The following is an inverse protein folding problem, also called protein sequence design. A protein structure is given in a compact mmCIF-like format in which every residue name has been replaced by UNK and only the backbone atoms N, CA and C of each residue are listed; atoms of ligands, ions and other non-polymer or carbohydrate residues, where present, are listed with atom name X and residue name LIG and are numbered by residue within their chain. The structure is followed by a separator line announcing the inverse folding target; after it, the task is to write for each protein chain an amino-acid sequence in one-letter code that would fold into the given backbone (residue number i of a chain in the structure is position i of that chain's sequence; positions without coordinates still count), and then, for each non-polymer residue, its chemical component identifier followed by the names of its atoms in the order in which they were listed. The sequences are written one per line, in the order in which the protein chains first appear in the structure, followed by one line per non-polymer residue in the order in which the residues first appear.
data_IF_706087875030
#
_entry.id   IF_706087875030
#
_cell.length_a   1.000
_cell.length_b   1.000
_cell.length_c   1.000
_cell.angle_alpha   90.00
_cell.angle_beta   90.00
_cell.angle_gamma   90.00
#
_symmetry.space_group_name_H-M   'P 1'
#
loop_
_entity.id
_entity.type
_entity.pdbx_description
1 polymer ?
#
# COMPACT_ATOMS: atom_id res chain seq x y z
N UNK A 1 -33.64 -12.57 25.28
CA UNK A 1 -31.65 -12.84 24.88
C UNK A 1 -30.75 -12.15 24.16
N UNK A 2 -30.07 -11.29 25.29
CA UNK A 2 -29.13 -10.23 25.16
C UNK A 2 -27.97 -10.65 24.31
N UNK A 3 -27.72 -10.08 23.23
CA UNK A 3 -26.39 -10.38 22.74
C UNK A 3 -25.32 -9.40 23.14
N UNK A 4 -24.13 -9.29 23.66
CA UNK A 4 -23.37 -9.06 24.25
C UNK A 4 -22.32 -8.71 22.90
N UNK A 5 -22.73 -6.96 22.54
CA UNK A 5 -21.23 -6.87 21.37
C UNK A 5 -20.06 -6.88 22.52
N UNK A 6 -18.52 -7.81 21.92
CA UNK A 6 -17.40 -7.48 22.93
C UNK A 6 -17.23 -6.44 21.96
N UNK A 7 -16.58 -5.32 22.28
CA UNK A 7 -15.90 -4.53 21.85
C UNK A 7 -14.70 -4.25 22.76
N UNK A 8 -13.36 -4.88 21.99
CA UNK A 8 -11.93 -4.71 22.24
C UNK A 8 -11.58 -3.39 22.29
N UNK A 9 -11.69 -2.75 23.61
CA UNK A 9 -11.26 -1.45 23.92
C UNK A 9 -9.67 -1.43 24.48
N UNK A 10 -8.41 -1.54 23.43
CA UNK A 10 -7.52 -1.30 23.65
C UNK A 10 -6.89 -0.66 24.60
N UNK A 11 -6.89 -0.81 26.12
CA UNK A 11 -6.79 -0.05 26.88
C UNK A 11 -5.11 0.51 26.69
N UNK A 12 -4.54 1.42 26.83
CA UNK A 12 -3.03 1.69 27.38
C UNK A 12 -3.13 2.32 28.53
N UNK A 13 -2.04 1.08 29.59
CA UNK A 13 -1.88 1.63 30.42
C UNK A 13 -0.44 2.19 30.33
N UNK A 14 -0.03 3.37 30.94
CA UNK A 14 1.38 3.99 30.88
C UNK A 14 1.91 3.66 31.90
N UNK A 15 2.74 2.59 32.29
CA UNK A 15 3.65 1.98 33.21
C UNK A 15 5.21 3.13 33.05
N UNK A 16 5.13 4.05 34.14
CA UNK A 16 6.24 4.61 34.20
C UNK A 16 7.73 3.62 34.26
N UNK A 17 8.89 3.43 33.69
CA UNK A 17 9.93 3.16 34.08
C UNK A 17 10.52 1.68 33.79
N UNK A 18 10.33 1.61 32.27
CA UNK A 18 10.50 -0.11 32.21
C UNK A 18 11.05 0.36 30.04
N UNK A 19 12.40 0.15 30.09
CA UNK A 19 12.79 0.42 28.67
C UNK A 19 12.57 -0.79 28.25
N UNK A 20 11.21 -1.13 27.85
CA UNK A 20 11.26 -2.56 27.16
C UNK A 20 12.15 -2.17 25.55
N UNK A 21 13.13 -2.79 25.31
CA UNK A 21 13.59 -3.20 24.38
C UNK A 21 13.00 -4.15 24.09
N UNK A 22 12.26 -3.69 22.56
CA UNK A 22 11.54 -4.90 21.98
C UNK A 22 12.15 -5.26 20.57
N UNK A 23 12.50 -6.35 20.87
CA UNK A 23 13.23 -7.13 20.05
C UNK A 23 12.54 -6.69 18.47
N UNK A 24 13.67 -6.27 17.89
CA UNK A 24 13.32 -6.22 15.90
C UNK A 24 12.51 -7.10 15.81
N UNK A 25 11.15 -7.20 15.55
CA UNK A 25 10.60 -8.57 14.99
C UNK A 25 10.87 -8.77 13.51
N UNK A 26 12.08 -9.73 13.44
CA UNK A 26 13.04 -10.04 11.70
C UNK A 26 12.07 -10.57 11.31
N UNK A 27 11.09 -11.60 11.61
CA UNK A 27 10.58 -12.18 10.85
C UNK A 27 9.90 -11.74 9.41
N UNK A 28 11.03 -12.36 8.21
CA UNK A 28 10.00 -12.79 6.97
C UNK A 28 8.45 -12.65 7.31
N UNK A 29 7.42 -11.27 6.40
CA UNK A 29 6.38 -11.30 6.66
C UNK A 29 5.67 -12.57 6.40
N UNK A 30 4.68 -13.74 6.67
CA UNK A 30 4.57 -14.88 6.45
C UNK A 30 2.78 -15.07 6.76
N UNK A 31 2.07 -16.08 6.07
CA UNK A 31 0.26 -16.10 5.90
C UNK A 31 0.75 -16.39 7.30
N UNK A 32 -0.51 -15.73 8.30
CA UNK A 32 -1.06 -15.70 9.52
C UNK A 32 -1.31 -17.32 9.94
N UNK A 33 -1.11 -17.79 10.90
CA UNK A 33 -1.34 -19.69 11.06
C UNK A 33 -2.92 -19.79 10.83
N UNK A 34 -3.37 -19.04 11.41
CA UNK A 34 -4.85 -19.29 11.36
C UNK A 34 -5.75 -18.96 10.35
N UNK A 35 -5.26 -18.51 8.75
CA UNK A 35 -5.62 -18.37 7.25
C UNK A 35 -5.73 -19.42 6.26
N UNK A 36 -6.54 -19.88 6.04
CA UNK A 36 -6.37 -20.75 4.74
C UNK A 36 -5.85 -20.07 3.50
N UNK A 37 -4.95 -20.73 3.04
CA UNK A 37 -4.26 -20.67 1.64
C UNK A 37 -5.26 -20.90 0.75
N UNK A 38 -5.43 -20.00 -0.35
CA UNK A 38 -5.97 -20.12 -1.24
C UNK A 38 -5.06 -20.06 -3.13
N UNK A 39 -4.95 -20.78 -3.73
CA UNK A 39 -4.97 -20.40 -4.87
C UNK A 39 -5.99 -19.61 -5.76
N UNK A 40 -5.36 -18.84 -6.22
CA UNK A 40 -5.83 -17.66 -7.17
C UNK A 40 -5.68 -17.86 -8.64
N UNK A 41 -6.87 -17.45 -9.47
CA UNK A 41 -6.43 -17.30 -10.63
C UNK A 41 -5.41 -15.96 -11.09
N UNK A 42 -4.45 -15.65 -11.86
CA UNK A 42 -3.89 -14.50 -12.44
C UNK A 42 -4.52 -14.38 -13.47
N UNK A 43 -4.51 -12.73 -13.60
CA UNK A 43 -5.62 -12.46 -14.98
C UNK A 43 -4.93 -11.08 -15.44
N UNK A 44 -4.10 -11.05 -16.46
CA UNK A 44 -3.58 -10.09 -16.78
C UNK A 44 -4.92 -9.17 -16.91
N UNK A 45 -4.70 -7.71 -16.66
CA UNK A 45 -5.88 -6.67 -16.90
C UNK A 45 -5.25 -6.26 -18.13
N UNK A 46 -6.62 -6.38 -18.56
CA UNK A 46 -7.11 -5.69 -20.37
C UNK A 46 -6.42 -4.18 -20.99
N UNK A 47 -5.22 -4.55 -21.81
CA UNK A 47 -4.83 -3.31 -21.73
C UNK A 47 -5.51 -2.45 -23.02
N UNK A 48 -6.40 -2.62 -23.58
CA UNK A 48 -7.59 -1.70 -24.09
C UNK A 48 -8.84 -1.88 -23.78
N UNK A 49 -9.41 -2.01 -22.17
CA UNK A 49 -10.17 -1.66 -21.46
C UNK A 49 -9.75 -1.14 -20.38
N UNK A 50 -8.77 -1.66 -19.36
CA UNK A 50 -8.36 -1.35 -18.38
C UNK A 50 -7.24 -1.54 -17.78
N UNK A 51 -6.32 -1.24 -18.82
CA UNK A 51 -4.74 -1.26 -18.63
C UNK A 51 -4.45 -0.04 -17.91
N UNK A 52 -4.73 -0.69 -16.04
CA UNK A 52 -4.21 0.78 -15.56
C UNK A 52 -2.54 0.24 -15.22
N UNK A 53 -1.85 1.47 -14.62
CA UNK A 53 -0.52 1.71 -14.30
C UNK A 53 -0.54 2.35 -13.06
N UNK A 54 0.91 1.78 -12.69
CA UNK A 54 0.34 3.12 -11.12
C UNK A 54 1.90 2.91 -10.92
N UNK A 55 2.50 4.48 -11.89
CA UNK A 55 3.73 4.96 -11.68
C UNK A 55 3.39 5.92 -10.64
N UNK A 56 4.35 6.42 -9.68
CA UNK A 56 4.36 7.78 -9.71
C UNK A 56 4.45 8.58 -10.25
N UNK A 57 3.57 9.75 -10.10
CA UNK A 57 3.96 11.44 -11.25
C UNK A 57 3.77 12.45 -9.84
N UNK A 58 5.21 12.50 -10.05
CA UNK A 58 5.42 13.96 -9.03
C UNK A 58 4.91 14.88 -9.76
N UNK A 59 4.79 16.17 -8.60
CA UNK A 59 3.94 17.87 -8.84
C UNK A 59 5.47 18.56 -8.34
N UNK A 60 6.19 18.97 -8.92
CA UNK A 60 6.79 20.25 -8.44
C UNK A 60 8.29 19.69 -8.27
N UNK A 61 8.87 20.68 -7.16
CA UNK A 61 10.42 19.99 -6.86
C UNK A 61 9.59 19.37 -5.62
N UNK A 62 10.42 17.78 -4.89
CA UNK A 62 10.51 17.20 -3.62
C UNK A 62 10.98 18.43 -2.64
N UNK A 63 9.80 18.10 -2.12
CA UNK A 63 9.97 19.39 -0.67
C UNK A 63 10.00 18.48 0.97
N UNK A 64 11.09 17.99 1.53
CA UNK A 64 10.82 17.35 2.94
C UNK A 64 10.40 18.26 4.07
N UNK A 65 9.64 17.69 4.97
CA UNK A 65 9.18 16.64 5.15
C UNK A 65 7.99 15.74 4.42
N UNK A 66 7.45 16.99 3.14
CA UNK A 66 6.10 16.66 2.50
C UNK A 66 6.57 16.75 0.84
N UNK A 67 6.31 15.49 0.31
CA UNK A 67 6.43 15.80 -1.47
C UNK A 67 4.96 15.83 -1.99
N UNK A 68 4.43 15.91 -2.94
CA UNK A 68 3.25 16.89 -3.58
C UNK A 68 3.79 14.95 -4.75
N UNK A 69 2.26 14.65 -5.31
CA UNK A 69 2.50 13.69 -6.21
C UNK A 69 0.64 14.52 -6.90
N UNK A 70 0.50 14.29 -8.50
CA UNK A 70 -1.05 14.19 -8.94
C UNK A 70 -1.73 13.20 -8.87
N UNK A 71 -1.17 11.83 -8.76
CA UNK A 71 -1.76 10.31 -8.27
C UNK A 71 -1.48 9.75 -6.79
N UNK A 72 -0.50 10.15 -6.19
CA UNK A 72 -0.34 8.99 -5.11
C UNK A 72 -0.20 9.76 -3.75
N UNK A 73 -0.60 9.27 -2.94
CA UNK A 73 -1.16 10.07 -1.57
C UNK A 73 -0.77 9.37 -0.23
N UNK A 74 0.19 9.30 0.68
CA UNK A 74 0.84 8.38 1.58
C UNK A 74 1.97 8.41 2.08
N UNK A 75 3.15 7.87 2.42
CA UNK A 75 4.10 7.93 2.72
C UNK A 75 5.23 7.07 2.14
N UNK A 76 6.31 7.48 2.18
CA UNK A 76 7.52 6.85 1.28
C UNK A 76 8.71 6.46 2.95
N UNK A 77 9.79 5.64 2.63
CA UNK A 77 10.84 5.64 3.41
C UNK A 77 12.08 5.37 2.76
N UNK A 78 13.14 5.91 2.64
CA UNK A 78 14.15 5.94 2.01
C UNK A 78 15.64 6.05 2.75
N UNK A 79 16.62 5.26 2.67
CA UNK A 79 18.36 5.28 3.53
C UNK A 79 18.39 7.55 3.27
N UNK A 80 17.95 7.56 2.24
CA UNK A 80 17.78 9.15 2.29
C UNK A 80 17.43 9.95 1.04
N UNK A 81 15.93 10.67 1.36
CA UNK A 81 15.19 11.11 0.28
C UNK A 81 15.88 12.01 -0.76
N UNK A 82 17.21 12.67 -0.44
CA UNK A 82 17.47 12.96 -1.90
C UNK A 82 18.80 11.90 -2.59
N UNK A 83 19.41 10.96 -2.16
CA UNK A 83 20.15 10.28 -2.61
C UNK A 83 19.86 8.91 -2.03
N UNK A 84 18.83 8.10 -2.31
CA UNK A 84 18.31 7.10 -1.55
C UNK A 84 19.49 5.82 -2.43
N UNK A 85 19.96 5.10 -1.27
CA UNK A 85 21.06 3.76 -1.53
C UNK A 85 20.32 2.80 -2.23
N UNK A 86 20.64 1.99 -3.47
CA UNK A 86 20.22 0.86 -4.36
C UNK A 86 20.40 -0.20 -3.36
N UNK A 87 19.20 -1.08 -4.12
CA UNK A 87 19.82 -2.55 -3.01
C UNK A 87 19.75 -2.37 -1.72
N UNK A 88 18.83 -1.38 -1.17
CA UNK A 88 18.73 -0.92 0.53
C UNK A 88 17.18 -1.32 1.05
N UNK A 89 16.27 -1.06 0.08
CA UNK A 89 14.92 -2.32 1.01
C UNK A 89 15.09 -3.36 0.45
N UNK A 90 14.54 -4.43 1.30
CA UNK A 90 14.52 -5.76 1.16
C UNK A 90 12.72 -6.39 1.87
N UNK A 91 12.27 -5.50 2.29
CA UNK A 91 10.67 -5.93 3.15
C UNK A 91 10.29 -4.45 2.75
N UNK A 92 8.06 -5.00 2.72
CA UNK A 92 7.64 -4.11 3.28
C UNK A 92 6.51 -4.53 3.15
N UNK A 93 5.48 -3.93 4.27
CA UNK A 93 3.93 -4.67 4.74
C UNK A 93 3.27 -3.43 5.31
N UNK A 94 1.98 -3.30 5.43
CA UNK A 94 1.49 -2.93 5.95
C UNK A 94 -0.49 -3.69 6.15
N UNK A 95 -1.42 -3.41 6.80
CA UNK A 95 -2.30 -3.39 6.84
C UNK A 95 -3.72 -2.39 6.48
N UNK A 96 -4.56 -2.64 5.84
CA UNK A 96 -5.66 -1.27 5.71
C UNK A 96 -7.22 -2.07 5.58
N UNK A 97 -8.20 -0.76 6.15
CA UNK A 97 -9.62 -1.21 5.94
C UNK A 97 -10.05 -1.73 4.82
N UNK A 98 -10.69 -2.19 3.72
CA UNK A 98 -11.43 -1.85 2.49
C UNK A 98 -12.06 -1.01 2.70
N UNK A 99 -12.12 0.73 2.02
CA UNK A 99 -13.46 1.45 2.48
C UNK A 99 -14.50 1.08 1.52
N UNK A 100 -15.54 1.60 2.34
CA UNK A 100 -16.64 1.87 1.61
C UNK A 100 -16.43 3.22 0.80
N UNK A 101 -16.67 3.20 -1.46
CA UNK A 101 -16.64 3.85 -2.01
C UNK A 101 -18.04 4.45 -2.24
N UNK A 102 -17.65 5.75 -2.27
CA UNK A 102 -19.11 6.40 -2.04
C UNK A 102 -19.53 6.27 -3.61
N UNK A 103 -20.74 5.96 -4.17
CA UNK A 103 -21.54 5.90 -5.52
C UNK A 103 -21.08 7.26 -6.61
N UNK A 104 -20.72 7.02 -7.48
CA UNK A 104 -20.64 8.13 -8.10
C UNK A 104 -21.19 8.10 -9.62
N UNK A 105 -21.98 9.58 -10.52
CA UNK A 105 -22.21 8.63 -11.85
C UNK A 105 -21.07 8.88 -12.25
N UNK A 106 -20.07 9.41 -12.49
CA UNK A 106 -18.65 9.28 -13.09
C UNK A 106 -18.00 8.14 -12.83
N UNK A 107 -17.00 7.08 -13.93
CA UNK A 107 -16.42 6.14 -13.34
C UNK A 107 -15.29 7.02 -12.31
N UNK A 108 -15.24 6.68 -11.24
CA UNK A 108 -13.72 6.84 -10.58
C UNK A 108 -12.60 5.77 -10.01
N UNK A 109 -12.16 5.83 -9.27
CA UNK A 109 -11.42 4.48 -9.16
C UNK A 109 -10.14 5.26 -8.12
N UNK A 110 -9.53 4.05 -7.15
CA UNK A 110 -8.49 4.04 -5.82
C UNK A 110 -8.07 2.88 -5.97
N UNK A 111 -6.67 3.25 -6.04
CA UNK A 111 -5.84 1.57 -5.61
C UNK A 111 -5.30 2.29 -3.94
N UNK A 112 -4.97 1.17 -2.68
CA UNK A 112 -4.57 1.14 -2.16
C UNK A 112 -3.58 -0.01 -1.88
N UNK A 113 -2.18 0.41 -1.62
CA UNK A 113 -0.97 -0.99 -1.99
C UNK A 113 0.01 -0.63 -0.97
N UNK A 114 1.10 -1.47 -0.85
CA UNK A 114 2.41 -1.38 -0.62
C UNK A 114 3.01 -1.78 -1.75
N UNK A 115 4.20 -1.20 -1.93
CA UNK A 115 5.83 -1.48 -3.04
C UNK A 115 6.99 -1.22 -2.38
N UNK A 116 7.74 -1.77 -3.44
CA UNK A 116 9.22 -1.39 -3.33
C UNK A 116 9.07 -0.90 -4.67
N UNK A 117 10.18 0.18 -4.54
CA UNK A 117 10.69 1.46 -5.79
C UNK A 117 9.40 2.42 -6.14
N UNK A 118 9.46 3.58 -6.83
CA UNK A 118 8.46 4.09 -7.66
C UNK A 118 8.69 5.48 -7.44
N UNK A 119 9.12 5.90 -6.06
CA UNK A 119 9.49 7.18 -5.62
C UNK A 119 10.49 7.78 -6.35
N UNK A 120 11.77 6.85 -6.24
CA UNK A 120 12.91 8.16 -6.85
C UNK A 120 13.53 7.32 -7.99
N UNK A 121 12.99 5.77 -8.69
CA UNK A 121 13.57 5.35 -9.94
C UNK A 121 11.65 4.94 -10.62
N UNK A 122 12.03 4.46 -11.82
CA UNK A 122 11.01 4.12 -12.59
C UNK A 122 10.42 2.64 -12.59
N UNK A 123 10.75 1.69 -11.52
CA UNK A 123 9.92 0.59 -11.43
C UNK A 123 9.42 0.27 -10.01
N UNK A 124 8.41 -0.56 -9.94
CA UNK A 124 7.46 -0.66 -8.74
C UNK A 124 7.11 -2.24 -8.61
N UNK A 125 7.81 -2.60 -7.66
CA UNK A 125 7.10 -4.04 -7.11
C UNK A 125 5.84 -3.91 -5.90
N UNK A 126 4.77 -4.01 -6.21
CA UNK A 126 3.82 -3.82 -5.71
C UNK A 126 2.70 -4.48 -5.67
N UNK A 127 1.82 -4.51 -4.53
CA UNK A 127 0.41 -5.78 -4.21
C UNK A 127 -0.59 -4.55 -3.32
N UNK A 128 -1.55 -4.70 -4.28
CA UNK A 128 -2.72 -4.13 -3.15
C UNK A 128 -4.36 -4.31 -3.45
N UNK A 129 -4.97 -3.78 -3.18
CA UNK A 129 -6.71 -3.83 -3.37
C UNK A 129 -7.53 -2.92 -4.19
N UNK A 130 -7.83 -2.90 -5.21
CA UNK A 130 -8.67 -1.57 -6.05
C UNK A 130 -9.72 -1.64 -6.09
N UNK A 131 -10.41 -0.42 -6.04
CA UNK A 131 -11.95 -0.10 -5.83
C UNK A 131 -12.20 1.39 -6.93
N UNK A 132 -13.31 0.55 -7.46
CA UNK A 132 -13.98 1.50 -8.40
C UNK A 132 -15.32 1.54 -8.22
N UNK A 133 -15.89 2.78 -9.23
CA UNK A 133 -16.96 3.31 -9.18
C UNK A 133 -17.32 3.08 -10.50
N UNK A 134 -18.20 2.32 -11.26
CA UNK A 134 -18.46 2.58 -12.59
C UNK A 134 -19.69 2.07 -12.83
N UNK A 135 -20.06 3.09 -13.67
CA UNK A 135 -21.80 3.14 -13.73
C UNK A 135 -22.41 2.84 -12.16
N UNK A 136 -22.25 3.81 -11.53
CA UNK A 136 -22.68 3.87 -9.92
C UNK A 136 -22.65 2.75 -9.46
N UNK A 137 -22.00 1.82 -9.90
CA UNK A 137 -21.54 -0.07 -8.93
C UNK A 137 -20.42 0.33 -9.02
N UNK A 138 -19.99 0.06 -7.72
CA UNK A 138 -18.88 0.10 -6.72
C UNK A 138 -18.39 -1.83 -6.87
N UNK A 139 -17.04 -1.76 -7.70
CA UNK A 139 -16.21 -3.02 -7.34
C UNK A 139 -15.19 -2.79 -6.67
N UNK A 140 -14.89 -4.24 -6.00
CA UNK A 140 -13.17 -4.00 -5.36
C UNK A 140 -12.72 -5.17 -5.55
N UNK A 141 -10.83 -5.04 -6.41
CA UNK A 141 -10.28 -6.84 -6.57
C UNK A 141 -8.95 -6.39 -5.90
N UNK A 142 -8.37 -7.36 -5.57
CA UNK A 142 -6.60 -7.59 -5.38
C UNK A 142 -6.03 -7.25 -6.91
N UNK A 143 -4.91 -6.98 -6.50
CA UNK A 143 -3.49 -6.57 -7.95
C UNK A 143 -2.38 -6.72 -7.34
N UNK A 144 -1.67 -7.17 -8.39
CA UNK A 144 -0.28 -6.92 -8.20
C UNK A 144 0.67 -6.46 -9.84
N UNK A 145 1.31 -5.30 -9.07
CA UNK A 145 2.27 -5.05 -10.34
C UNK A 145 3.86 -5.20 -10.41
N UNK A 146 4.28 -5.57 -11.47
CA UNK A 146 5.92 -5.42 -11.66
C UNK A 146 6.29 -4.63 -12.36
N UNK A 147 5.85 -3.40 -12.31
CA UNK A 147 6.28 -1.73 -12.81
C UNK A 147 7.79 -1.83 -13.95
N UNK A 148 7.81 -1.86 -14.98
CA UNK A 148 7.07 -1.60 -15.78
C UNK A 148 6.42 -2.57 -16.67
N UNK A 149 5.94 -3.60 -16.41
CA UNK A 149 5.18 -5.10 -16.48
C UNK A 149 3.60 -4.35 -16.71
N UNK A 150 2.89 -5.17 -16.76
CA UNK A 150 1.82 -5.73 -16.80
C UNK A 150 0.87 -5.56 -15.19
N UNK A 151 -0.09 -5.10 -14.81
CA UNK A 151 -0.62 -4.96 -13.65
C UNK A 151 -1.45 -6.45 -14.21
N UNK A 152 -2.11 -6.86 -12.70
CA UNK A 152 -2.62 -8.43 -12.77
C UNK A 152 -3.93 -8.01 -11.89
N UNK A 153 -5.20 -8.86 -12.33
CA UNK A 153 -5.74 -9.19 -11.08
C UNK A 153 -5.54 -10.64 -10.50
N UNK A 154 -5.68 -10.68 -9.60
CA UNK A 154 -5.57 -11.54 -7.92
C UNK A 154 -7.14 -12.30 -8.23
N UNK A 155 -7.71 -12.77 -9.30
CA UNK A 155 -9.17 -13.33 -9.34
C UNK A 155 -8.84 -14.50 -8.62
N UNK A 156 -10.74 -14.12 -7.95
CA UNK A 156 -11.12 -15.23 -6.96
C UNK A 156 -10.74 -14.65 -5.48
N UNK A 157 -9.86 -14.03 -5.37
CA UNK A 157 -9.51 -13.31 -3.30
C UNK A 157 -10.58 -12.79 -3.29
N UNK A 158 -11.30 -13.11 -2.82
CA UNK A 158 -12.47 -12.71 -1.55
C UNK A 158 -12.35 -11.42 -1.03
N UNK A 159 -12.63 -10.18 -1.41
CA UNK A 159 -12.92 -8.76 -0.98
C UNK A 159 -14.11 -8.21 -1.23
N UNK A 160 -14.63 -7.12 0.16
CA UNK A 160 -15.61 -6.50 0.45
C UNK A 160 -15.15 -5.06 1.49
N UNK A 161 -16.14 -4.50 1.64
CA UNK A 161 -16.00 -2.67 2.40
C UNK A 161 -15.75 -3.99 3.19
N UNK A 162 -15.16 -2.80 4.48
CA UNK A 162 -15.21 -3.42 5.87
C UNK A 162 -13.98 -4.41 6.15
N UNK A 163 -13.41 -5.49 5.15
CA UNK A 163 -12.87 -6.17 5.28
C UNK A 163 -11.44 -5.44 6.08
N UNK A 164 -10.25 -6.41 6.57
CA UNK A 164 -9.13 -6.26 6.94
C UNK A 164 -8.16 -6.46 6.51
N UNK A 165 -7.26 -6.22 5.22
CA UNK A 165 -6.35 -6.63 4.53
C UNK A 165 -5.03 -5.87 5.23
N UNK A 166 -4.06 -7.57 4.81
CA UNK A 166 -2.57 -7.41 5.17
C UNK A 166 -1.93 -7.92 3.48
N UNK A 167 -1.01 -6.76 3.45
CA UNK A 167 -0.42 -6.95 1.85
C UNK A 167 1.04 -7.07 2.78
N UNK A 168 2.25 -7.76 1.66
CA UNK A 168 3.22 -7.73 2.04
C UNK A 168 4.77 -7.57 0.33
N UNK A 169 5.80 -7.04 0.16
CA UNK A 169 6.57 -7.35 -0.86
C UNK A 169 7.99 -7.20 0.24
N UNK A 170 8.41 -8.92 0.09
CA UNK A 170 9.53 -9.27 0.05
C UNK A 170 10.58 -9.42 -0.55
N UNK A 171 11.69 -8.91 -0.95
CA UNK A 171 12.57 -9.52 -1.83
C UNK A 171 13.72 -10.56 -0.90
N UNK A 172 13.64 -11.82 -1.93
CA UNK A 172 13.60 -13.04 -1.08
C UNK A 172 15.22 -14.01 -1.50
N UNK A 173 15.72 -13.62 -3.42
CA UNK A 173 16.22 -14.06 -3.94
C UNK A 173 17.07 -12.88 -5.16
N UNK A 174 17.87 -13.27 -6.00
CA UNK A 174 17.86 -12.62 -6.45
C UNK A 174 17.49 -12.45 -8.13
N UNK A 175 16.56 -10.87 -8.17
CA UNK A 175 15.58 -10.84 -8.89
C UNK A 175 14.17 -10.76 -8.61
N UNK A 176 13.68 -11.78 -7.40
CA UNK A 176 12.67 -12.32 -7.56
C UNK A 176 12.06 -11.79 -6.18
N UNK A 177 10.72 -11.77 -5.93
CA UNK A 177 10.08 -11.08 -4.92
C UNK A 177 8.78 -12.01 -4.38
N UNK A 178 8.73 -12.18 -3.02
CA UNK A 178 7.59 -13.01 -2.64
C UNK A 178 6.30 -11.63 -2.31
N UNK A 179 5.22 -11.56 -2.83
CA UNK A 179 3.96 -10.76 -2.53
C UNK A 179 3.05 -12.16 -1.90
N UNK A 180 2.57 -11.41 -0.85
CA UNK A 180 1.38 -11.85 -0.11
C UNK A 180 0.36 -10.99 0.60
N UNK A 181 -0.94 -11.41 -0.22
CA UNK A 181 -1.82 -10.38 0.15
C UNK A 181 -2.91 -11.92 1.16
N UNK A 182 -3.30 -10.79 2.57
CA UNK A 182 -4.46 -11.56 3.41
C UNK A 182 -5.69 -10.83 3.47
N UNK A 183 -6.41 -11.78 3.55
CA UNK A 183 -7.54 -11.21 4.17
C UNK A 183 -7.80 -11.52 5.45
N UNK A 184 -7.20 -10.73 6.56
CA UNK A 184 -8.01 -11.30 8.06
C UNK A 184 -9.21 -11.35 8.50
N UNK A 185 -10.40 -10.35 8.01
CA UNK A 185 -11.66 -10.75 8.39
C UNK A 185 -11.93 -12.23 8.11
N UNK A 186 -11.90 -12.28 6.57
CA UNK A 186 -11.97 -13.94 6.29
C UNK A 186 -11.34 -14.70 6.31
N UNK A 187 -10.20 -14.57 7.14
CA UNK A 187 -9.08 -15.37 7.02
C UNK A 187 -8.68 -16.25 5.86
N UNK A 188 -8.34 -15.66 5.25
CA UNK A 188 -8.10 -16.45 3.94
C UNK A 188 -6.74 -15.64 3.58
N UNK A 189 -5.32 -16.76 2.71
CA UNK A 189 -4.23 -15.52 2.20
C UNK A 189 -3.96 -16.31 0.79
N UNK A 190 -2.98 -15.51 -0.14
CA UNK A 190 -2.97 -16.26 -1.11
C UNK A 190 -1.03 -15.29 -0.96
N UNK A 191 -0.37 -16.21 -1.95
CA UNK A 191 0.95 -16.04 -2.46
C UNK A 191 1.04 -15.64 -3.97
N UNK A 192 1.93 -14.79 -4.60
CA UNK A 192 1.59 -14.76 -6.09
C UNK A 192 2.48 -15.61 -6.31
N UNK A 193 2.76 -16.35 -7.38
CA UNK A 193 3.44 -17.28 -7.54
C UNK A 193 4.53 -16.53 -8.39
N UNK A 194 6.12 -16.98 -8.05
CA UNK A 194 6.93 -16.48 -8.43
C UNK A 194 7.59 -16.45 -9.95
N UNK A 195 6.72 -16.41 -10.68
CA UNK A 195 7.13 -16.68 -12.00
C UNK A 195 6.34 -15.49 -12.55
N UNK A 196 5.78 -14.68 -12.14
CA UNK A 196 4.88 -13.66 -11.80
C UNK A 196 5.68 -12.44 -11.34
N UNK A 197 6.82 -12.32 -10.17
CA UNK A 197 6.86 -11.56 -9.34
C UNK A 197 8.57 -11.66 -9.50
N UNK A 198 9.33 -11.51 -10.63
CA UNK A 198 10.63 -11.54 -11.32
C UNK A 198 10.75 -9.71 -12.26
N UNK A 199 11.87 -9.39 -11.37
CA UNK A 199 12.10 -8.04 -11.70
C UNK A 199 13.94 -8.24 -11.87
N UNK A 200 14.07 -7.61 -12.72
CA UNK A 200 15.60 -7.45 -13.28
C UNK A 200 16.17 -5.74 -12.86
N UNK A 201 15.17 -5.09 -12.91
CA UNK A 201 15.23 -3.71 -13.03
C UNK A 201 15.07 -2.83 -11.71
N UNK A 202 14.70 -3.90 -10.58
CA UNK A 202 14.58 -3.43 -9.53
C UNK A 202 16.07 -2.32 -8.80
N UNK A 203 15.16 -1.51 -8.28
CA UNK A 203 16.67 -0.89 -7.96
C UNK A 203 16.48 -1.01 -5.97
N UNK A 204 15.61 -1.11 -5.43
CA UNK A 204 14.98 -1.80 -4.32
C UNK A 204 15.64 -0.52 -3.67
N UNK A 205 15.28 1.21 -3.61
CA UNK A 205 15.62 2.19 -3.18
C UNK A 205 14.50 2.99 -1.93
N UNK A 206 13.51 2.45 -2.36
CA UNK A 206 11.96 3.03 -1.41
C UNK A 206 11.66 2.16 -1.30
N UNK A 207 10.62 2.21 0.44
CA UNK A 207 9.21 1.61 0.59
C UNK A 207 8.17 2.36 0.62
N UNK A 208 7.32 2.24 -0.25
CA UNK A 208 5.79 2.72 -0.01
C UNK A 208 4.80 2.47 0.43
N UNK A 209 3.41 2.89 1.76
CA UNK A 209 2.32 3.22 1.42
C UNK A 209 1.33 3.47 0.80
N UNK A 210 0.85 3.02 -0.63
CA UNK A 210 0.15 4.30 -1.13
C UNK A 210 -1.31 4.25 -1.07
N UNK A 211 -2.57 5.48 -1.29
CA UNK A 211 -3.51 5.54 -1.72
C UNK A 211 -3.56 6.15 -3.27
N UNK A 212 -4.03 5.61 -4.48
CA UNK A 212 -3.28 5.91 -5.36
C UNK A 212 -4.92 6.65 -6.59
N UNK A 213 -4.83 7.54 -7.12
CA UNK A 213 -5.67 7.20 -8.33
C UNK A 213 -4.71 7.07 -9.49
N UNK A 214 -5.10 5.87 -10.17
CA UNK A 214 -4.43 4.86 -11.25
C UNK A 214 -4.42 6.01 -12.59
N UNK A 215 -3.43 4.97 -13.03
CA UNK A 215 -3.50 5.63 -14.56
C UNK A 215 -3.46 5.03 -15.65
N UNK A 216 -4.32 5.73 -16.59
CA UNK A 216 -4.80 4.97 -18.02
C UNK A 216 -4.77 5.94 -18.86
N UNK A 217 -3.82 6.47 -19.57
CA UNK A 217 -3.32 7.49 -20.37
C UNK A 217 -3.56 8.86 -19.86
N UNK A 218 -4.38 8.78 -18.58
CA UNK A 218 -4.23 10.04 -18.03
C UNK A 218 -4.35 9.47 -16.50
N UNK A 219 -3.96 10.59 -15.69
CA UNK A 219 -4.61 9.95 -14.28
C UNK A 219 -5.88 10.22 -14.25
N UNK A 220 -6.75 9.10 -13.59
CA UNK A 220 -7.99 8.86 -13.40
C UNK A 220 -8.77 9.22 -12.08
N UNK A 221 -9.43 9.87 -12.34
CA UNK A 221 -10.53 10.61 -11.24
C UNK A 221 -10.84 9.72 -10.14
N UNK A 222 -10.09 10.40 -9.34
CA UNK A 222 -10.06 9.63 -7.61
C UNK A 222 -11.13 9.45 -7.10
N UNK A 223 -11.76 7.88 -6.61
CA UNK A 223 -12.86 7.59 -5.76
C UNK A 223 -12.97 7.97 -4.56
N UNK A 224 -14.39 8.61 -4.12
CA UNK A 224 -14.73 9.02 -2.48
C UNK A 224 -14.24 8.08 -2.00
N UNK A 225 -13.57 7.17 -1.16
CA UNK A 225 -13.43 6.18 0.03
C UNK A 225 -13.31 6.67 1.57
N UNK A 226 -13.81 8.34 1.39
CA UNK A 226 -13.91 8.75 2.71
C UNK A 226 -12.94 8.99 3.68
N UNK A 227 -12.24 8.48 4.27
CA UNK A 227 -11.07 8.08 5.18
C UNK A 227 -10.36 6.61 5.14
N UNK A 228 -9.00 6.65 4.67
CA UNK A 228 -8.32 4.84 4.75
C UNK A 228 -7.36 4.90 5.43
N UNK A 229 -7.60 4.25 6.53
CA UNK A 229 -6.36 3.96 7.89
C UNK A 229 -5.65 2.97 7.48
N UNK A 230 -4.17 2.89 7.58
CA UNK A 230 -3.34 2.13 7.67
C UNK A 230 -2.29 1.81 8.67
N UNK A 231 -1.58 0.23 8.94
CA UNK A 231 -1.42 0.03 9.99
C UNK A 231 -0.31 -0.73 9.52
N UNK A 232 0.39 -0.78 10.80
CA UNK A 232 1.65 -1.90 10.77
C UNK A 232 2.54 -1.88 9.89
N UNK A 233 2.49 -0.40 8.86
CA UNK A 233 3.25 0.03 8.44
C UNK A 233 4.97 -0.30 8.35
N UNK A 234 5.44 -1.61 8.18
CA UNK A 234 6.68 -1.79 8.07
C UNK A 234 7.54 -2.00 6.87
N UNK A 235 8.70 -1.15 6.83
CA UNK A 235 10.14 -1.73 6.07
C UNK A 235 11.00 -2.53 7.27
N UNK A 236 11.66 -3.16 5.80
CA UNK A 236 13.30 -3.29 6.15
C UNK A 236 14.38 -2.68 5.19
N UNK A 237 15.14 -2.02 6.10
CA UNK A 237 16.10 -1.02 4.97
C UNK A 237 17.35 -1.46 5.36
N UNK A 238 18.04 -1.50 4.70
CA UNK A 238 19.67 -1.74 5.26
C UNK A 238 19.51 -3.48 6.42
N UNK A 239 18.81 -4.26 6.08
CA UNK A 239 19.04 -5.08 6.82
C UNK A 239 17.76 -5.00 8.68
N UNK A 240 17.30 -3.42 8.85
CA UNK A 240 17.09 -2.56 9.81
C UNK A 240 15.54 -2.97 9.71
N UNK A 241 14.70 -3.64 10.52
CA UNK A 241 13.36 -3.42 10.61
C UNK A 241 12.57 -2.53 11.27
N UNK A 242 11.53 -2.07 10.97
CA UNK A 242 10.93 -1.14 11.36
C UNK A 242 9.74 -0.07 11.25
N UNK A 243 9.26 0.08 11.94
CA UNK A 243 8.16 1.16 11.07
C UNK A 243 8.41 2.24 10.18
N UNK A 244 7.76 2.99 9.83
CA UNK A 244 7.94 4.07 8.85
C UNK A 244 8.58 5.46 9.51
N UNK A 245 8.51 5.28 10.33
CA UNK A 245 8.92 6.74 11.49
C UNK A 245 10.40 5.93 12.12
N UNK A 246 10.65 5.19 11.66
CA UNK A 246 12.41 4.72 12.41
C UNK A 246 13.34 5.52 11.88
N UNK A 247 14.69 6.00 12.81
CA UNK A 247 15.30 6.61 13.31
C UNK A 247 16.25 5.94 12.48
N UNK A 248 16.64 5.21 11.57
CA UNK A 248 17.66 4.32 10.74
C UNK A 248 17.38 4.94 9.30
N UNK A 249 16.52 5.28 9.07
CA UNK A 249 16.35 5.82 7.88
C UNK A 249 15.21 7.43 7.51
N UNK A 250 14.75 7.54 6.63
CA UNK A 250 14.24 9.26 6.37
C UNK A 250 13.30 8.95 5.36
N UNK A 251 11.92 9.37 5.95
CA UNK A 251 10.70 8.85 5.39
C UNK A 251 10.21 10.89 5.02
N UNK A 252 9.06 10.56 4.16
CA UNK A 252 8.33 11.56 3.41
C UNK A 252 6.61 11.58 3.43
N UNK A 253 5.72 12.20 3.86
CA UNK A 253 4.48 12.32 3.60
C UNK A 253 4.22 12.83 2.09
N UNK A 254 3.51 12.29 1.45
CA UNK A 254 3.15 12.48 0.04
C UNK A 254 1.74 12.89 0.01
N UNK A 255 1.35 13.89 -0.79
CA UNK A 255 0.02 14.98 -0.58
C UNK A 255 -0.57 14.65 -1.90
N UNK A 256 -1.77 14.09 -2.18
CA UNK A 256 -2.38 14.11 -3.83
C UNK A 256 -2.66 15.12 -4.45
N UNK A 257 -2.29 16.07 -5.07
CA UNK A 257 -3.27 17.44 -5.53
C UNK A 257 -3.51 17.51 -7.04
N UNK A 258 -4.01 18.13 -7.51
CA UNK A 258 -4.60 18.02 -9.12
C UNK A 258 -3.15 19.12 -9.61
N UNK A 259 -3.47 19.09 -10.48
CA UNK A 259 -2.41 20.20 -11.49
C UNK A 259 -2.72 21.83 -11.47
N UNK A 260 -4.02 21.70 -10.48
CA UNK A 260 -3.69 23.57 -10.17
C UNK A 260 -3.58 23.34 -8.47
N UNK A 261 -2.71 23.04 -8.46
CA UNK A 261 -2.53 22.24 -6.29
C UNK A 261 -3.89 22.81 -5.67
N UNK A 262 -4.42 21.93 -5.83
CA UNK A 262 -5.58 21.45 -4.88
C UNK A 262 -5.84 20.41 -4.41
N UNK A 263 -5.97 19.83 -3.06
CA UNK A 263 -5.85 18.50 -2.74
C UNK A 263 -6.68 17.59 -2.67
N UNK A 264 -6.15 16.40 -2.87
CA UNK A 264 -7.16 15.67 -3.65
C UNK A 264 -7.10 14.49 -2.23
N UNK A 265 -6.31 14.10 -1.77
CA UNK A 265 -5.99 13.04 -0.74
C UNK A 265 -4.99 13.06 0.05
N UNK A 266 -4.89 14.00 1.52
CA UNK A 266 -4.14 14.69 2.48
C UNK A 266 -3.85 13.22 3.75
N UNK A 267 -2.35 12.74 3.81
CA UNK A 267 -1.95 12.04 4.64
C UNK A 267 -2.06 12.76 5.91
N UNK A 268 -2.91 11.79 7.25
CA UNK A 268 -1.87 12.81 8.88
C UNK A 268 -0.80 12.32 8.91
N UNK A 269 -0.25 13.19 9.75
CA UNK A 269 1.19 12.93 10.56
C UNK A 269 1.09 11.40 10.84
N UNK A 270 2.02 10.74 10.86
CA UNK A 270 2.72 9.25 11.19
C UNK A 270 2.19 9.47 13.09
N UNK A 271 1.34 8.33 13.77
CA UNK A 271 1.32 7.86 14.82
C UNK A 271 2.90 7.11 15.55
N UNK A 272 3.13 7.34 16.48
CA UNK A 272 4.57 6.45 17.07
C UNK A 272 4.66 5.38 16.38
N UNK A 273 3.81 4.34 16.02
CA UNK A 273 3.48 2.66 15.40
C UNK A 273 3.47 2.75 14.21
N UNK A 274 3.70 4.18 13.40
CA UNK A 274 3.70 4.14 11.81
C UNK A 274 2.31 4.13 10.91
N UNK A 275 1.60 4.25 11.66
CA UNK A 275 0.26 4.07 11.47
C UNK A 275 -0.37 5.85 11.13
N UNK A 276 -0.99 5.89 10.39
CA UNK A 276 -1.47 7.06 9.65
C UNK A 276 -2.87 6.76 8.84
N UNK A 277 -3.56 7.89 8.63
CA UNK A 277 -5.24 7.79 7.60
C UNK A 277 -4.72 9.10 6.25
N UNK A 278 -5.51 8.53 5.53
CA UNK A 278 -5.23 9.49 4.68
C UNK A 278 -7.43 9.68 4.21
N UNK A 279 -7.59 10.91 3.84
CA UNK A 279 -8.93 11.43 3.79
C UNK A 279 -9.23 12.47 2.56
N UNK A 280 -9.73 11.51 1.67
CA UNK A 280 -10.29 12.31 0.17
C UNK A 280 -11.16 13.57 0.69
N UNK A 281 -10.08 14.10 -0.38
CA UNK A 281 -10.84 15.90 -0.40
C UNK A 281 -11.52 15.90 -1.89
N UNK A 282 -10.84 15.67 -2.96
CA UNK A 282 -11.40 15.90 -4.21
C UNK A 282 -11.44 15.07 -5.45
N UNK A 283 -11.95 14.65 -6.48
CA UNK A 283 -12.16 13.99 -7.31
C UNK A 283 -10.79 14.30 -8.51
#
# INVERSE_FOLDING_TARGET
MKTRFLTQVLSLLLIPGSSLVVAADTSTPSIPKDHVRIECKIKPIDRNSHHRTHPHIPFGEMRIPLGYSTNWSGYVAETNLTNPAANSVSAISASWIVPTIKASTNSTYCAIWVGIDGYSNSTVEQIGTEHDCINKKVQSYAWFEMYPGGSYEINGFPLKAGDVISASVTYTAKNVFTMILSNNTQKVSTTIPTSYTKSTTAKRQSAEWIIEAPYMNSILPLANFGTVYLANCKATINGVSGFINNNAWSNSGIEMITNSNTPKDIPTTLASNGAFAAAWKHQ
#
